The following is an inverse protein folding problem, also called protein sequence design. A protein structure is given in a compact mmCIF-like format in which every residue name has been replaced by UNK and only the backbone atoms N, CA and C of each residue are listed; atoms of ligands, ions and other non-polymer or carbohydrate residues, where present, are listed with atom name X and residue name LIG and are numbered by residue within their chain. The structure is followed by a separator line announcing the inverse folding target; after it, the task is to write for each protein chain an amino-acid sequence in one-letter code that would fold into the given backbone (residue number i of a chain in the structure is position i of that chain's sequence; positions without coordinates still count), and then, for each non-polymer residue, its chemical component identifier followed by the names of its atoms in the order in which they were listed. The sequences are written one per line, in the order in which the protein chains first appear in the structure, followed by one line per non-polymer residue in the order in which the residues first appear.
data_IF_988871093828
#
_entry.id   IF_988871093828
#
_cell.length_a   1.000
_cell.length_b   1.000
_cell.length_c   1.000
_cell.angle_alpha   90.00
_cell.angle_beta   90.00
_cell.angle_gamma   90.00
#
_symmetry.space_group_name_H-M   'P 1'
#
loop_
_entity.id
_entity.type
_entity.pdbx_description
1 polymer ?
#
# COMPACT_ATOMS: atom_id res chain seq x y z
N UNK A 1 -46.22 -4.78 33.21
CA UNK A 1 -46.15 -4.09 31.90
C UNK A 1 -44.26 -4.10 31.56
N UNK A 2 -43.84 -4.61 30.62
CA UNK A 2 -42.61 -4.28 31.00
C UNK A 2 -42.63 -3.35 29.52
N UNK A 3 -41.67 -2.58 29.80
CA UNK A 3 -41.69 -1.55 28.61
C UNK A 3 -40.09 -2.54 27.74
N UNK A 4 -40.39 -2.44 26.84
CA UNK A 4 -39.23 -2.98 26.17
C UNK A 4 -38.42 -1.98 25.55
N UNK A 5 -37.18 -1.22 25.58
CA UNK A 5 -36.48 -0.33 25.40
C UNK A 5 -35.94 -1.00 23.90
N UNK A 6 -36.12 -0.62 22.89
CA UNK A 6 -35.52 -0.31 21.66
C UNK A 6 -34.53 -0.01 22.19
N UNK A 7 -33.44 -0.67 21.73
CA UNK A 7 -32.09 -0.20 21.37
C UNK A 7 -31.74 0.21 20.11
N UNK A 8 -31.91 1.01 19.52
CA UNK A 8 -31.52 1.59 18.28
C UNK A 8 -30.16 1.74 18.23
N UNK A 9 -29.51 0.73 17.36
CA UNK A 9 -27.94 1.07 16.75
C UNK A 9 -27.81 1.60 15.87
N UNK A 10 -27.49 2.88 15.92
CA UNK A 10 -26.54 3.83 15.28
C UNK A 10 -25.93 3.33 14.59
N UNK A 11 -25.87 2.64 13.35
CA UNK A 11 -24.62 2.21 12.24
C UNK A 11 -24.35 3.54 12.04
N UNK A 12 -23.09 4.52 12.38
CA UNK A 12 -22.75 5.74 12.28
C UNK A 12 -22.60 5.10 10.53
N UNK A 13 -22.79 6.09 9.32
CA UNK A 13 -22.74 5.06 8.27
C UNK A 13 -20.72 5.83 8.37
N UNK A 14 -19.74 4.93 7.56
CA UNK A 14 -18.67 5.60 7.15
C UNK A 14 -18.67 6.27 6.62
N UNK A 15 -18.37 7.80 6.82
CA UNK A 15 -18.18 8.80 5.83
C UNK A 15 -17.56 8.59 4.76
N UNK A 16 -18.32 9.01 3.48
CA UNK A 16 -17.78 9.35 2.21
C UNK A 16 -16.22 9.80 2.01
N UNK A 17 -14.99 9.44 1.99
CA UNK A 17 -13.95 10.38 1.92
C UNK A 17 -13.84 11.56 1.47
N UNK A 18 -13.64 12.93 1.51
CA UNK A 18 -13.92 14.17 0.92
C UNK A 18 -12.25 14.38 0.46
N UNK A 19 -11.41 13.06 0.46
CA UNK A 19 -9.97 13.33 -0.52
C UNK A 19 -9.75 12.27 -1.20
N UNK A 20 -8.97 12.28 -2.57
CA UNK A 20 -8.62 11.29 -3.54
C UNK A 20 -8.38 10.03 -2.70
N UNK A 21 -8.48 9.22 -3.72
CA UNK A 21 -8.59 7.71 -3.64
C UNK A 21 -7.19 7.30 -2.59
N UNK A 22 -7.24 6.51 -1.84
CA UNK A 22 -6.33 5.51 -1.19
C UNK A 22 -5.12 5.23 -1.77
N UNK A 23 -4.11 5.14 -1.15
CA UNK A 23 -3.09 4.25 -1.77
C UNK A 23 -1.95 5.78 -2.14
N UNK A 24 -0.79 5.14 -2.19
CA UNK A 24 0.36 6.48 -2.67
C UNK A 24 0.90 6.37 -4.22
N UNK A 25 0.39 7.82 -4.81
CA UNK A 25 0.57 7.64 -6.46
C UNK A 25 1.68 8.35 -6.81
N UNK A 26 2.16 7.77 -7.75
CA UNK A 26 3.68 8.34 -8.46
C UNK A 26 2.99 9.05 -9.37
N UNK A 27 3.51 10.45 -9.52
CA UNK A 27 3.14 11.60 -10.22
C UNK A 27 3.68 11.25 -12.01
N UNK A 28 2.82 11.85 -12.97
CA UNK A 28 1.87 13.15 -13.03
C UNK A 28 0.40 11.84 -12.89
N UNK A 29 -0.78 12.50 -12.04
CA UNK A 29 -1.83 11.98 -12.44
C UNK A 29 -2.39 12.80 -12.67
N UNK A 30 -2.88 12.84 -13.83
CA UNK A 30 -3.53 13.04 -15.24
C UNK A 30 -5.10 12.43 -15.24
N UNK A 31 -6.11 12.63 -15.03
CA UNK A 31 -7.46 12.06 -15.58
C UNK A 31 -7.23 10.47 -16.97
N UNK A 32 -6.39 11.18 -17.53
CA UNK A 32 -6.49 10.77 -18.99
C UNK A 32 -5.69 9.59 -19.14
N UNK A 33 -4.93 8.84 -17.97
CA UNK A 33 -3.68 7.89 -18.39
C UNK A 33 -4.52 6.91 -17.69
N UNK A 34 -3.99 5.27 -18.09
CA UNK A 34 -4.01 4.51 -18.05
C UNK A 34 -3.17 4.38 -16.12
N UNK A 35 -4.44 3.94 -15.45
CA UNK A 35 -3.27 3.42 -14.11
C UNK A 35 -3.56 1.72 -13.68
N UNK A 36 -2.70 1.83 -13.26
CA UNK A 36 -1.74 0.65 -12.30
C UNK A 36 -2.06 0.45 -11.16
N UNK A 37 -3.07 -0.32 -10.33
CA UNK A 37 -3.49 -0.09 -9.10
C UNK A 37 -1.96 -1.12 -8.55
N UNK A 38 -1.50 -1.33 -7.52
CA UNK A 38 -0.69 -2.68 -6.84
C UNK A 38 -1.27 -2.64 -5.27
N UNK A 39 -2.21 -3.64 -4.90
CA UNK A 39 -2.24 -4.08 -3.45
C UNK A 39 -0.80 -4.94 -3.24
N UNK A 40 -0.52 -4.31 -2.18
CA UNK A 40 0.46 -4.99 -1.78
C UNK A 40 0.41 -5.20 0.15
N UNK A 41 0.83 -6.71 0.70
CA UNK A 41 1.93 -6.38 1.74
C UNK A 41 3.39 -6.66 1.57
N UNK A 42 3.56 -5.48 2.88
CA UNK A 42 4.93 -5.18 2.83
C UNK A 42 6.01 -5.92 3.29
N UNK A 43 5.14 -7.60 4.05
CA UNK A 43 5.93 -8.63 4.34
C UNK A 43 5.62 -10.21 3.58
N UNK A 44 4.97 -9.71 2.46
CA UNK A 44 4.81 -10.98 2.00
C UNK A 44 5.59 -11.36 0.83
N UNK A 45 6.14 -12.21 0.42
CA UNK A 45 7.14 -12.69 0.12
C UNK A 45 7.10 -12.54 -1.87
N UNK A 46 5.56 -13.07 -1.85
CA UNK A 46 4.96 -12.89 -3.63
C UNK A 46 5.33 -11.91 -3.56
N UNK A 47 4.91 -10.44 -2.88
CA UNK A 47 5.19 -9.12 -3.58
C UNK A 47 6.38 -8.97 -3.89
N UNK A 48 7.77 -9.40 -2.94
CA UNK A 48 9.03 -9.11 -2.79
C UNK A 48 9.09 -10.10 -4.19
N UNK A 49 9.05 -10.68 -4.34
CA UNK A 49 9.10 -11.92 -5.87
C UNK A 49 8.78 -10.69 -6.94
N UNK A 50 7.80 -10.51 -6.71
CA UNK A 50 6.65 -9.01 -7.81
C UNK A 50 7.58 -7.59 -8.63
N UNK A 51 8.15 -7.47 -7.32
CA UNK A 51 8.82 -6.11 -6.99
C UNK A 51 9.89 -5.51 -8.29
N UNK A 52 10.98 -6.60 -8.45
CA UNK A 52 11.58 -6.00 -9.39
C UNK A 52 11.13 -5.93 -10.47
N UNK A 53 10.12 -6.75 -11.13
CA UNK A 53 9.22 -6.37 -12.53
C UNK A 53 8.25 -5.01 -12.12
N UNK A 54 8.29 -5.36 -11.49
CA UNK A 54 6.90 -3.79 -10.98
C UNK A 54 7.62 -2.42 -11.00
N UNK A 55 8.81 -2.56 -10.72
CA UNK A 55 9.86 -1.55 -10.52
C UNK A 55 10.81 -1.03 -12.57
N UNK A 56 10.65 -2.56 -12.99
CA UNK A 56 10.72 -2.32 -14.35
C UNK A 56 9.62 -1.76 -15.29
N UNK A 57 8.27 -1.96 -15.03
CA UNK A 57 6.99 -1.26 -15.63
C UNK A 57 7.09 -0.03 -14.81
N UNK A 58 7.34 0.38 -14.29
CA UNK A 58 7.36 1.68 -13.42
C UNK A 58 8.67 2.60 -14.67
N UNK A 59 9.62 2.05 -14.67
CA UNK A 59 10.47 2.68 -15.76
C UNK A 59 10.24 2.85 -17.09
N UNK A 60 9.83 2.03 -17.46
CA UNK A 60 9.28 1.55 -18.76
C UNK A 60 8.59 2.68 -19.23
N UNK A 61 6.96 2.34 -18.60
CA UNK A 61 5.89 3.77 -18.79
C UNK A 61 6.44 4.92 -18.06
N UNK A 62 7.14 5.18 -17.02
CA UNK A 62 7.10 6.67 -16.41
C UNK A 62 5.77 7.24 -16.18
N UNK A 63 6.11 8.00 -17.46
CA UNK A 63 5.05 9.02 -17.29
C UNK A 63 4.06 8.78 -18.19
N UNK A 64 3.67 7.74 -18.87
CA UNK A 64 2.85 7.14 -19.29
C UNK A 64 1.08 6.63 -18.41
N UNK A 65 2.04 6.16 -17.53
CA UNK A 65 0.83 5.79 -16.21
C UNK A 65 0.98 6.35 -15.31
N UNK A 66 -0.17 6.07 -14.48
CA UNK A 66 -0.40 6.19 -13.01
C UNK A 66 -0.22 5.04 -12.23
N UNK A 67 0.33 5.32 -11.41
CA UNK A 67 0.97 3.88 -10.86
C UNK A 67 0.20 4.52 -9.42
N UNK A 68 -0.85 3.58 -8.69
CA UNK A 68 -1.25 3.84 -7.54
C UNK A 68 -0.90 2.23 -6.89
N UNK A 69 0.58 2.70 -4.98
CA UNK A 69 0.71 1.57 -4.01
C UNK A 69 -0.53 1.57 -2.88
N UNK A 70 -1.35 0.52 -2.91
CA UNK A 70 -1.87 0.65 -1.36
C UNK A 70 -1.62 -0.52 -1.10
N UNK A 71 -1.10 -0.50 0.66
CA UNK A 71 -0.85 -1.37 1.34
C UNK A 71 -1.86 -1.88 2.01
N UNK A 72 -1.83 -3.31 1.92
CA UNK A 72 -2.80 -4.60 2.00
C UNK A 72 -2.46 -5.60 3.50
N UNK A 73 -2.43 -5.44 4.77
CA UNK A 73 -1.36 -6.25 5.43
C UNK A 73 -2.43 -7.70 5.58
N UNK A 74 -1.77 -8.67 5.06
CA UNK A 74 -2.58 -10.00 5.49
C UNK A 74 -2.22 -10.48 6.66
N UNK A 75 -3.66 -11.30 7.38
CA UNK A 75 -3.42 -11.60 9.14
C UNK A 75 -2.80 -12.41 8.83
N UNK A 76 -1.83 -13.10 8.18
CA UNK A 76 -0.83 -14.20 8.88
C UNK A 76 0.33 -13.67 8.78
N UNK A 77 0.98 -12.64 8.59
CA UNK A 77 1.87 -11.79 8.41
C UNK A 77 1.78 -10.75 9.47
N UNK A 78 2.80 -11.60 10.72
CA UNK A 78 2.41 -11.01 12.40
C UNK A 78 2.75 -9.36 12.43
N UNK A 79 3.72 -8.92 11.83
CA UNK A 79 3.74 -7.85 11.50
C UNK A 79 3.80 -6.80 10.54
N UNK A 80 2.85 -7.36 9.52
CA UNK A 80 1.88 -6.48 8.22
C UNK A 80 1.63 -5.06 8.77
N UNK A 81 0.71 -5.25 9.79
CA UNK A 81 -0.33 -4.19 10.14
C UNK A 81 1.08 -2.92 10.42
N UNK A 82 2.00 -3.49 11.11
CA UNK A 82 2.87 -1.94 11.28
C UNK A 82 3.66 -1.57 10.40
N UNK A 83 4.09 -2.62 8.82
CA UNK A 83 4.61 -2.22 8.68
C UNK A 83 3.90 -1.41 7.56
N UNK A 84 2.53 -1.66 7.20
CA UNK A 84 1.07 -0.70 7.03
C UNK A 84 1.57 0.58 7.63
N UNK A 85 1.47 0.50 8.74
CA UNK A 85 0.79 2.15 9.99
C UNK A 85 2.16 2.84 9.42
N UNK A 86 3.20 2.14 9.72
CA UNK A 86 4.69 3.15 9.23
C UNK A 86 4.64 3.42 7.74
N UNK A 87 4.14 3.30 6.78
CA UNK A 87 4.15 3.53 5.56
C UNK A 87 3.23 4.72 5.37
N UNK A 88 2.28 4.70 6.72
CA UNK A 88 1.52 5.97 6.75
C UNK A 88 1.82 6.84 7.70
N UNK A 89 2.59 6.33 8.77
CA UNK A 89 3.53 7.33 9.36
C UNK A 89 4.30 8.00 8.60
N UNK A 90 5.43 7.23 8.05
CA UNK A 90 5.83 8.14 6.78
C UNK A 90 5.50 9.19 5.65
N UNK A 91 4.60 8.71 5.15
CA UNK A 91 3.46 9.69 4.36
C UNK A 91 3.20 11.25 5.50
N UNK A 92 2.76 10.83 6.49
CA UNK A 92 2.67 11.73 7.65
C UNK A 92 3.69 12.62 8.33
N UNK A 93 4.76 11.90 8.23
CA UNK A 93 6.01 13.18 8.72
C UNK A 93 6.66 13.85 6.93
N UNK A 94 6.51 12.93 6.00
CA UNK A 94 7.13 13.55 5.23
C UNK A 94 6.25 14.04 3.77
N UNK A 95 5.26 14.47 4.13
CA UNK A 95 3.69 14.77 3.28
C UNK A 95 4.58 14.04 1.80
N UNK A 96 5.14 13.32 1.62
CA UNK A 96 5.44 12.46 0.27
C UNK A 96 5.27 11.16 -0.03
N UNK A 97 4.36 10.69 -1.28
CA UNK A 97 4.46 9.41 -1.75
C UNK A 97 5.33 8.88 -2.08
N UNK A 98 6.47 10.01 -2.67
CA UNK A 98 8.21 9.36 -3.07
C UNK A 98 8.25 8.15 -1.78
N UNK A 99 8.25 9.01 -0.88
CA UNK A 99 8.71 8.35 0.21
C UNK A 99 8.42 7.00 0.69
N UNK A 100 7.47 6.64 0.54
CA UNK A 100 6.47 5.32 0.90
C UNK A 100 6.92 4.40 -0.56
N UNK A 101 6.95 5.08 -1.72
CA UNK A 101 7.76 3.84 -2.54
C UNK A 101 9.33 3.96 -2.74
N UNK A 102 9.79 4.63 -1.13
CA UNK A 102 11.73 3.95 -1.14
C UNK A 102 11.37 3.09 0.15
N UNK A 103 10.30 3.21 0.83
CA UNK A 103 9.86 2.62 2.08
C UNK A 103 9.47 1.12 1.41
N UNK A 104 8.80 1.15 0.12
CA UNK A 104 8.54 -0.60 -0.26
C UNK A 104 10.03 -0.97 -0.86
N UNK A 105 10.56 0.13 -1.68
CA UNK A 105 11.56 -0.41 -2.61
C UNK A 105 12.76 -1.01 -1.20
N UNK A 106 12.96 -0.52 -0.04
CA UNK A 106 13.78 -0.71 0.83
C UNK A 106 13.30 -2.36 1.47
N UNK A 107 11.91 -2.48 1.77
CA UNK A 107 11.58 -3.35 2.38
C UNK A 107 11.54 -4.70 1.90
N UNK A 108 11.54 -4.70 0.02
CA UNK A 108 11.30 -5.63 -0.87
C UNK A 108 12.83 -6.17 -1.48
N UNK A 109 14.01 -4.91 -1.52
CA UNK A 109 15.00 -4.80 -1.47
C UNK A 109 15.46 -5.73 -0.80
N UNK A 110 17.44 -6.15 -1.77
CA UNK A 110 17.90 -6.97 -0.84
C UNK A 110 19.18 -6.59 0.24
N UNK A 111 18.96 -5.09 0.59
CA UNK A 111 19.88 -4.33 1.26
C UNK A 111 19.02 -4.74 2.87
N UNK A 112 20.02 -4.68 3.69
CA UNK A 112 19.73 -4.94 5.13
C UNK A 112 19.49 -3.96 5.92
N UNK A 113 18.32 -3.62 6.61
CA UNK A 113 17.12 -4.65 7.23
C UNK A 113 16.14 -4.50 5.90
N UNK A 114 15.72 -5.37 5.42
CA UNK A 114 14.80 -5.53 3.94
C UNK A 114 13.52 -6.43 4.95
N UNK A 115 12.59 -6.67 4.38
CA UNK A 115 11.90 -7.51 5.09
C UNK A 115 11.90 -8.20 5.77
N UNK A 116 13.04 -9.40 5.50
CA UNK A 116 13.34 -10.51 6.07
C UNK A 116 13.52 -10.05 7.63
N UNK A 117 13.59 -9.17 8.16
CA UNK A 117 13.61 -8.56 9.50
C UNK A 117 13.03 -8.57 10.37
N UNK A 118 11.54 -8.86 9.60
CA UNK A 118 10.33 -8.04 10.19
C UNK A 118 9.71 -9.70 9.65
N UNK A 119 9.66 -10.38 9.16
CA UNK A 119 9.03 -11.47 9.44
C UNK A 119 8.81 -12.01 10.86
N UNK A 120 7.86 -13.28 10.68
CA UNK A 120 7.12 -14.21 11.92
C UNK A 120 8.04 -15.03 12.89
N UNK A 121 9.24 -15.12 12.12
CA UNK A 121 10.67 -16.02 12.63
C UNK A 121 11.19 -15.01 13.25
N UNK A 122 11.55 -13.80 12.01
CA UNK A 122 12.93 -13.24 12.86
C UNK A 122 12.52 -12.26 14.09
N UNK A 123 11.13 -12.09 14.22
CA UNK A 123 10.67 -11.14 15.23
C UNK A 123 9.74 -12.14 16.19
N UNK A 124 10.08 -13.56 16.31
CA UNK A 124 9.66 -14.51 17.19
C UNK A 124 9.76 -13.84 18.64
N UNK A 125 10.66 -13.54 19.31
CA UNK A 125 11.27 -13.32 20.82
C UNK A 125 10.91 -11.67 20.79
N UNK A 126 10.53 -10.68 19.90
CA UNK A 126 10.45 -9.32 20.17
C UNK A 126 9.03 -8.90 20.51
N UNK A 127 9.22 -7.96 21.39
CA UNK A 127 7.70 -7.51 21.90
C UNK A 127 7.37 -6.92 20.60
N UNK A 128 6.03 -6.66 20.51
CA UNK A 128 5.68 -5.02 19.82
C UNK A 128 6.30 -3.71 19.79
N UNK A 129 6.36 -3.11 20.83
CA UNK A 129 7.06 -2.27 20.56
C UNK A 129 8.62 -2.04 20.25
N UNK A 130 9.91 -3.30 20.21
CA UNK A 130 10.56 -3.67 19.79
C UNK A 130 10.66 -3.73 18.23
N UNK A 131 9.44 -4.41 17.83
CA UNK A 131 9.29 -4.34 16.19
C UNK A 131 9.14 -2.85 15.78
N UNK A 132 8.31 -1.76 16.83
CA UNK A 132 7.64 -0.64 16.48
C UNK A 132 9.16 0.54 16.58
N UNK A 133 10.41 0.00 17.37
CA UNK A 133 11.70 0.52 17.74
C UNK A 133 12.62 0.35 16.13
N UNK A 134 12.38 -0.97 15.66
CA UNK A 134 13.03 -1.56 14.25
C UNK A 134 12.60 -0.74 12.98
N UNK A 135 11.10 -0.57 12.91
CA UNK A 135 10.58 0.32 12.15
C UNK A 135 11.19 1.78 11.98
N UNK A 136 11.22 2.34 13.06
CA UNK A 136 11.53 3.39 13.04
C UNK A 136 12.75 4.05 13.34
N UNK A 137 13.65 2.76 13.34
CA UNK A 137 15.55 2.82 13.14
C UNK A 137 15.09 2.69 11.45
N UNK A 138 14.71 1.79 10.86
CA UNK A 138 14.53 2.09 9.33
C UNK A 138 14.34 3.23 8.92
N UNK A 139 12.86 4.19 9.22
CA UNK A 139 12.17 4.95 8.42
C UNK A 139 13.36 6.53 8.47
N UNK A 140 14.32 6.41 10.10
CA UNK A 140 15.13 7.17 9.68
C UNK A 140 16.33 7.13 8.58
N UNK A 141 16.60 6.22 8.62
CA UNK A 141 17.29 5.63 7.32
C UNK A 141 16.83 5.91 6.06
N UNK A 142 15.60 5.69 5.54
CA UNK A 142 15.18 5.44 4.68
C UNK A 142 14.63 7.02 4.39
N UNK A 143 13.90 7.89 5.31
CA UNK A 143 13.71 8.93 5.16
C UNK A 143 13.98 9.92 5.99
N UNK A 144 14.73 9.91 6.64
CA UNK A 144 15.29 10.59 7.59
C UNK A 144 14.62 11.36 8.36
N UNK A 145 13.72 10.39 8.95
CA UNK A 145 12.32 10.71 10.05
C UNK A 145 12.90 10.71 11.51
N UNK A 146 12.89 11.51 12.30
CA UNK A 146 13.19 11.23 13.63
C UNK A 146 12.17 9.64 13.94
N UNK A 147 13.07 9.28 15.13
CA UNK A 147 12.52 8.07 16.00
C UNK A 147 11.59 8.49 17.01
N UNK A 148 11.71 9.61 17.49
CA UNK A 148 11.19 10.46 18.64
C UNK A 148 9.14 10.98 17.87
N UNK A 149 9.50 11.15 16.69
CA UNK A 149 8.37 11.78 16.19
C UNK A 149 7.91 10.36 15.39
N UNK A 150 8.27 9.56 15.10
CA UNK A 150 7.96 8.27 14.00
C UNK A 150 7.18 7.53 15.31
N UNK A 151 7.66 7.06 16.30
CA UNK A 151 6.89 5.92 17.41
C UNK A 151 5.84 6.30 18.13
N UNK A 152 5.60 7.32 18.47
CA UNK A 152 4.05 7.79 18.76
C UNK A 152 2.68 7.69 17.31
N UNK A 153 3.62 7.66 16.78
CA UNK A 153 2.45 7.41 15.37
C UNK A 153 1.70 6.41 14.65
N UNK A 154 2.96 5.20 15.80
CA UNK A 154 2.94 3.72 15.57
C UNK A 154 2.04 3.46 16.27
N UNK A 155 1.72 4.34 17.47
CA UNK A 155 0.23 3.95 18.66
C UNK A 155 -1.29 3.48 17.95
N UNK A 156 -1.73 1.99 18.83
CA UNK A 156 -3.40 2.03 18.92
C UNK A 156 -3.82 3.48 18.46
N UNK A 157 -5.22 3.62 18.02
CA UNK A 157 -5.93 4.67 17.84
C UNK A 157 -5.21 6.08 17.91
N UNK A 158 -4.23 6.32 16.77
CA UNK A 158 -3.93 7.40 16.01
C UNK A 158 -4.16 7.65 14.79
N UNK A 159 -4.09 8.69 14.25
CA UNK A 159 -4.28 9.13 12.84
C UNK A 159 -3.91 8.01 11.88
N UNK A 160 -2.59 7.60 11.90
CA UNK A 160 -1.92 6.73 11.24
C UNK A 160 -2.44 5.00 10.98
N UNK A 161 -2.66 4.90 12.60
CA UNK A 161 -3.30 3.55 12.83
C UNK A 161 -4.72 3.45 12.08
N UNK A 162 -5.84 4.85 12.14
CA UNK A 162 -6.84 4.75 11.37
C UNK A 162 -6.62 4.56 9.64
N UNK A 163 -5.91 5.46 9.50
CA UNK A 163 -5.47 5.50 8.41
C UNK A 163 -4.74 4.07 7.67
N UNK A 164 -4.25 3.58 8.14
CA UNK A 164 -4.02 1.76 7.83
C UNK A 164 -5.04 1.11 7.47
N UNK A 165 -5.99 0.96 9.27
CA UNK A 165 -7.47 0.55 8.60
C UNK A 165 -8.41 0.85 7.61
N UNK A 166 -8.13 2.06 6.94
CA UNK A 166 -8.94 3.31 5.90
C UNK A 166 -8.46 2.06 4.84
N UNK A 167 -7.13 1.62 4.57
CA UNK A 167 -6.57 1.26 3.74
C UNK A 167 -6.97 -0.02 3.24
N UNK A 168 -6.99 -0.94 4.55
CA UNK A 168 -7.41 -2.35 4.33
C UNK A 168 -8.74 -2.38 3.73
N UNK A 169 -9.41 -1.89 4.45
CA UNK A 169 -10.88 -1.63 3.87
C UNK A 169 -11.01 -1.65 2.59
N UNK A 170 -10.27 -0.45 2.19
CA UNK A 170 -10.57 0.32 0.89
C UNK A 170 -10.20 -0.94 -0.55
N UNK A 171 -9.07 -1.85 -0.12
CA UNK A 171 -8.91 -3.20 -0.83
C UNK A 171 -9.46 -4.19 -0.71
N UNK A 172 -10.14 -4.43 0.86
CA UNK A 172 -11.28 -5.50 1.02
C UNK A 172 -12.65 -5.16 0.10
N UNK A 173 -12.98 -3.82 -0.10
CA UNK A 173 -13.97 -3.57 -1.12
C UNK A 173 -13.49 -3.24 -2.37
N UNK A 174 -12.53 -3.29 -2.66
CA UNK A 174 -12.21 -3.84 -3.74
C UNK A 174 -11.94 -5.57 -4.75
N UNK A 175 -12.17 -6.44 -3.81
CA UNK A 175 -12.14 -7.40 -3.99
C UNK A 175 -11.01 -8.49 -3.57
N UNK A 176 -9.59 -7.67 -2.80
CA UNK A 176 -8.76 -8.23 -2.39
C UNK A 176 -8.69 -9.00 -1.45
N UNK A 177 -8.41 -10.16 -1.83
CA UNK A 177 -7.72 -11.51 -0.60
C UNK A 177 -6.38 -11.92 -0.68
N UNK A 178 -5.92 -11.52 -1.43
CA UNK A 178 -4.40 -11.82 -1.05
C UNK A 178 -3.81 -10.58 -1.95
N UNK A 179 -2.17 -10.85 -1.62
CA UNK A 179 -1.10 -9.98 -2.09
C UNK A 179 -0.14 -10.50 -3.46
N UNK A 180 0.44 -10.44 -4.17
CA UNK A 180 0.71 -8.88 -4.97
C UNK A 180 -1.45 -9.22 -5.15
N UNK A 181 -1.99 -7.98 -5.59
CA UNK A 181 -3.15 -7.95 -6.48
C UNK A 181 -2.75 -6.64 -7.52
N UNK A 182 -3.29 -6.76 -8.70
CA UNK A 182 -3.10 -5.90 -9.63
C UNK A 182 -4.86 -5.12 -10.12
N UNK A 183 -4.67 -4.35 -10.47
CA UNK A 183 -5.71 -3.66 -10.94
C UNK A 183 -5.02 -2.47 -12.44
N UNK A 184 -5.68 -2.75 -13.62
CA UNK A 184 -5.56 -1.59 -14.44
C UNK A 184 -6.97 -0.84 -14.77
N UNK A 185 -7.02 0.36 -14.52
CA UNK A 185 -8.12 1.10 -14.91
C UNK A 185 -9.54 0.38 -13.92
N UNK A 186 -9.28 -0.26 -12.89
CA UNK A 186 -10.02 -0.34 -11.62
C UNK A 186 -10.35 -1.76 -11.82
N UNK A 187 -9.88 -2.70 -12.58
CA UNK A 187 -10.24 -3.96 -13.38
C UNK A 187 -9.13 -5.12 -12.75
N UNK A 188 -9.52 -5.73 -11.93
CA UNK A 188 -8.37 -6.57 -11.63
C UNK A 188 -7.82 -7.32 -13.42
N UNK A 189 -6.83 -7.79 -12.85
CA UNK A 189 -6.00 -8.51 -13.97
C UNK A 189 -5.56 -9.79 -13.49
N UNK A 190 -6.64 -10.54 -13.74
CA UNK A 190 -6.52 -11.74 -12.71
C UNK A 190 -5.89 -12.61 -13.28
N UNK A 191 -5.38 -12.87 -14.36
CA UNK A 191 -3.99 -13.91 -14.30
C UNK A 191 -2.62 -13.33 -14.29
N UNK A 192 -2.48 -12.41 -13.56
CA UNK A 192 -0.84 -11.78 -13.20
C UNK A 192 -0.88 -12.58 -11.92
N UNK A 193 0.71 -12.70 -11.74
CA UNK A 193 1.49 -13.73 -11.32
C UNK A 193 2.53 -12.81 -10.53
N UNK A 194 3.36 -13.29 -9.82
CA UNK A 194 4.64 -12.87 -9.30
C UNK A 194 5.63 -13.04 -10.31
N UNK A 195 5.76 -13.95 -10.37
CA UNK A 195 6.52 -14.38 -11.71
C UNK A 195 6.23 -13.51 -13.30
N UNK A 196 5.32 -12.48 -12.99
CA UNK A 196 4.88 -11.88 -14.72
C UNK A 196 6.46 -10.98 -15.21
N UNK A 197 6.83 -11.34 -16.75
CA UNK A 197 8.02 -10.33 -16.88
C UNK A 197 7.32 -8.96 -17.41
N UNK A 198 8.18 -7.87 -17.53
CA UNK A 198 7.83 -6.80 -18.53
C UNK A 198 7.04 -7.11 -19.23
N UNK A 199 7.26 -7.94 -20.39
CA UNK A 199 6.83 -7.98 -21.85
C UNK A 199 5.38 -8.37 -21.32
N UNK A 200 5.24 -9.41 -20.29
CA UNK A 200 3.44 -10.11 -19.87
C UNK A 200 3.01 -8.18 -19.73
N UNK A 201 3.37 -7.60 -19.26
CA UNK A 201 2.77 -6.63 -18.28
C UNK A 201 2.50 -5.70 -19.93
N UNK A 202 3.55 -5.64 -20.63
CA UNK A 202 3.33 -4.81 -22.32
C UNK A 202 1.74 -5.37 -23.01
N UNK A 203 2.18 -6.54 -23.08
CA UNK A 203 0.85 -6.93 -23.66
C UNK A 203 -0.85 -6.64 -23.34
N UNK A 204 -0.49 -6.64 -21.95
CA UNK A 204 -1.91 -6.09 -21.21
C UNK A 204 -1.85 -4.01 -21.30
N UNK A 205 -0.92 -3.14 -21.28
CA UNK A 205 -0.64 -2.21 -20.66
C UNK A 205 -0.97 -2.01 -22.03
N UNK A 206 -0.18 -1.64 -23.68
CA UNK A 206 0.06 -1.10 -24.64
C UNK A 206 -0.67 -0.85 -25.37
N UNK A 207 -1.95 -1.83 -25.24
CA UNK A 207 -3.33 -2.26 -26.10
C UNK A 207 -3.90 -0.93 -25.51
N UNK A 208 -3.72 -1.07 -24.42
CA UNK A 208 -4.88 0.89 -23.58
C UNK A 208 -4.44 1.96 -23.61
N UNK A 209 -3.18 1.90 -24.10
CA UNK A 209 -2.32 3.21 -24.28
C UNK A 209 -2.99 3.71 -25.28
N UNK A 210 -2.52 2.71 -26.66
CA UNK A 210 -3.14 3.37 -27.68
C UNK A 210 -4.89 3.16 -28.55
N UNK A 211 -5.52 3.18 -27.08
CA UNK A 211 -6.70 3.10 -27.40
C UNK A 211 -7.43 4.00 -26.42
N UNK A 212 -6.65 4.78 -25.78
CA UNK A 212 -7.07 5.89 -24.90
C UNK A 212 -7.43 7.24 -25.94
N UNK A 213 -8.77 7.01 -25.71
CA UNK A 213 -9.17 8.59 -26.76
C UNK A 213 -8.91 9.87 -26.25
N UNK A 214 -8.47 10.49 -27.10
CA UNK A 214 -8.84 12.23 -26.25
C UNK A 214 -9.76 12.78 -26.10
N UNK A 215 -10.01 12.61 -24.94
CA UNK A 215 -11.30 12.97 -24.27
C UNK A 215 -11.88 14.40 -24.43
N UNK A 216 -12.74 14.70 -25.32
CA UNK A 216 -13.00 16.04 -25.80
C UNK A 216 -14.15 16.86 -24.30
N UNK A 217 -13.02 17.71 -23.94
CA UNK A 217 -13.43 18.98 -23.51
C UNK A 217 -14.90 18.82 -23.72
N UNK A 218 -16.13 18.85 -23.77
CA UNK A 218 -17.11 19.78 -24.07
C UNK A 218 -17.23 20.86 -23.20
#
# INVERSE_FOLDING_TARGET
MLSLLSLAVVVAATPIPTGGYDGYWSPPSTPEKVNLEIFTDLLCDDCKAAWPTMTAVRAHYNSSLIFGLHVFPLPYHRNAFYAAQAARALKSLTQSDAAVWKWADQLYGDAEPNQNAFLNDATANMTGDAVIAAFASLATRVAGTSAVDFVPKMQWGTKEDGAARASWKYGASRGVTGTPTFLLNGVAVADATPSWTLDDWTKVIDPLLLKAPAYRSS
#
